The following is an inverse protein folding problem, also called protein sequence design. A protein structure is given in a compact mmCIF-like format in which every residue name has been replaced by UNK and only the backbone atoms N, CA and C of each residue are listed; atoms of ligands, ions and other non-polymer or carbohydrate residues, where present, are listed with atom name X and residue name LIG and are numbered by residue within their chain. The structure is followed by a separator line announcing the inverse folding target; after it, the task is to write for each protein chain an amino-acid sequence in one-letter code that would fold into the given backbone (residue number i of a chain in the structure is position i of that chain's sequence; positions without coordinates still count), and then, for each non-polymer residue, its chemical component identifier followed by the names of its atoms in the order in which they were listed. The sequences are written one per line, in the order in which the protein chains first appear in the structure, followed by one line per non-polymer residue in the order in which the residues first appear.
data_IF_846936714887
#
_entry.id   IF_846936714887
#
_cell.length_a   1.000
_cell.length_b   1.000
_cell.length_c   1.000
_cell.angle_alpha   90.00
_cell.angle_beta   90.00
_cell.angle_gamma   90.00
#
_symmetry.space_group_name_H-M   'P 1'
#
loop_
_entity.id
_entity.type
_entity.pdbx_description
1 polymer ?
#
# COMPACT_ATOMS: atom_id res chain seq x y z
N UNK A 1 -2.49 0.57 -18.99
CA UNK A 1 -2.60 -0.12 -17.62
C UNK A 1 -2.46 0.67 -16.27
N UNK A 2 -3.77 0.54 -15.89
CA UNK A 2 -4.13 1.66 -14.44
C UNK A 2 -3.89 0.64 -12.99
N UNK A 3 -3.01 0.86 -12.14
CA UNK A 3 -3.04 0.78 -10.64
C UNK A 3 -3.29 1.80 -9.79
N UNK A 4 -4.04 1.22 -8.76
CA UNK A 4 -4.37 2.32 -7.64
C UNK A 4 -4.07 1.39 -6.67
N UNK A 5 -3.75 2.12 -5.16
CA UNK A 5 -3.46 1.75 -4.15
C UNK A 5 -4.29 2.67 -2.96
N UNK A 6 -5.01 2.00 -1.98
CA UNK A 6 -5.64 2.81 -0.85
C UNK A 6 -5.64 2.39 0.10
N UNK A 7 -5.24 2.46 1.13
CA UNK A 7 -5.48 2.38 2.62
C UNK A 7 -6.77 2.69 3.29
N UNK A 8 -7.65 1.97 3.02
CA UNK A 8 -9.41 1.99 3.43
C UNK A 8 -9.70 2.68 4.91
N UNK A 9 -8.89 2.47 5.51
CA UNK A 9 -9.02 2.33 7.07
C UNK A 9 -10.32 1.78 7.61
N UNK A 10 -10.65 0.18 7.18
CA UNK A 10 -12.07 -0.12 7.35
C UNK A 10 -12.67 -0.38 6.10
N UNK A 11 -13.30 -1.31 5.44
CA UNK A 11 -14.36 -1.38 4.59
C UNK A 11 -15.53 -1.17 4.84
N UNK A 12 -16.19 -1.67 5.85
CA UNK A 12 -17.77 -1.24 6.64
C UNK A 12 -17.11 0.07 6.58
N UNK A 13 -16.37 1.01 7.18
CA UNK A 13 -16.65 2.23 7.39
C UNK A 13 -16.93 3.29 5.90
N UNK A 14 -15.99 2.21 5.26
CA UNK A 14 -15.73 2.87 3.62
C UNK A 14 -17.15 2.96 2.98
N UNK A 15 -17.96 1.93 2.89
CA UNK A 15 -18.83 1.76 1.96
C UNK A 15 -20.15 2.28 2.96
N UNK A 16 -20.34 3.02 4.05
CA UNK A 16 -21.18 3.69 4.50
C UNK A 16 -20.61 5.66 3.92
N UNK A 17 -20.11 5.59 3.05
CA UNK A 17 -19.23 7.06 3.00
C UNK A 17 -19.43 7.25 1.75
N UNK A 18 -19.93 8.62 1.50
CA UNK A 18 -19.81 9.33 -0.08
C UNK A 18 -18.56 9.65 -0.97
N UNK A 19 -17.83 10.01 -1.56
CA UNK A 19 -16.94 10.81 -2.24
C UNK A 19 -16.38 12.04 -1.63
N UNK A 20 -17.24 12.92 -0.83
CA UNK A 20 -17.00 13.57 -0.26
C UNK A 20 -17.07 13.34 1.45
N UNK A 21 -17.35 12.03 1.71
CA UNK A 21 -17.23 12.12 3.42
C UNK A 21 -18.57 11.59 3.75
N UNK A 22 -19.69 12.16 3.60
CA UNK A 22 -21.04 12.38 3.79
C UNK A 22 -21.18 10.73 4.33
N UNK A 23 -22.02 10.83 5.38
CA UNK A 23 -22.48 9.05 6.12
C UNK A 23 -24.22 8.64 5.65
N UNK A 24 -23.72 8.64 3.98
CA UNK A 24 -25.17 8.13 3.25
C UNK A 24 -24.91 7.48 2.49
N UNK A 25 -23.72 6.96 2.34
CA UNK A 25 -23.22 5.15 1.38
C UNK A 25 -24.18 4.54 1.29
N UNK A 26 -24.16 3.41 0.44
CA UNK A 26 -24.22 2.22 0.66
C UNK A 26 -23.12 0.85 -0.33
N UNK A 27 -23.87 -0.11 -0.49
CA UNK A 27 -23.40 -0.64 -1.57
C UNK A 27 -22.50 -0.64 -2.53
N UNK A 28 -24.09 -0.20 -3.33
CA UNK A 28 -23.45 0.86 -4.63
C UNK A 28 -23.16 1.56 -4.86
N UNK A 29 -23.05 3.09 -3.66
CA UNK A 29 -23.10 4.37 -3.96
C UNK A 29 -22.30 4.74 -2.92
N UNK A 30 -20.83 4.38 -3.21
CA UNK A 30 -19.80 4.74 -1.69
C UNK A 30 -18.73 5.21 -2.45
N UNK A 31 -17.42 5.70 -1.87
CA UNK A 31 -16.26 6.63 -1.81
C UNK A 31 -15.83 5.45 -3.25
N UNK A 32 -15.66 3.83 -2.52
CA UNK A 32 -15.13 3.00 -3.21
C UNK A 32 -15.51 2.94 -4.89
N UNK A 33 -16.88 2.73 -4.89
CA UNK A 33 -17.47 2.65 -6.13
C UNK A 33 -17.17 3.73 -6.99
N UNK A 34 -17.34 5.23 -6.29
CA UNK A 34 -17.17 6.47 -7.18
C UNK A 34 -15.51 5.92 -8.10
N UNK A 35 -14.50 5.71 -6.60
CA UNK A 35 -13.06 5.76 -7.38
C UNK A 35 -12.74 4.82 -8.29
N UNK A 36 -13.84 3.92 -8.84
CA UNK A 36 -13.99 3.13 -9.11
C UNK A 36 -14.71 3.15 -10.59
N UNK A 37 -15.66 3.58 -10.90
CA UNK A 37 -15.87 4.55 -11.60
C UNK A 37 -15.79 5.45 -12.55
N UNK A 38 -15.29 6.51 -11.79
CA UNK A 38 -14.48 7.55 -12.38
C UNK A 38 -12.90 7.48 -12.64
N UNK A 39 -12.03 6.55 -12.20
CA UNK A 39 -10.66 6.05 -12.42
C UNK A 39 -10.73 4.86 -13.56
N UNK A 40 -11.40 3.77 -13.16
CA UNK A 40 -11.57 2.95 -13.55
C UNK A 40 -10.13 1.32 -13.62
N UNK A 41 -9.78 1.84 -12.88
CA UNK A 41 -8.70 0.80 -12.43
C UNK A 41 -8.53 -0.57 -13.36
N UNK A 42 -7.51 -1.01 -13.54
CA UNK A 42 -6.94 -2.48 -13.69
C UNK A 42 -7.06 -3.41 -12.64
N UNK A 43 -5.94 -2.78 -11.79
CA UNK A 43 -5.48 -3.14 -10.38
C UNK A 43 -6.09 -2.57 -9.48
N UNK A 44 -6.71 -2.75 -8.46
CA UNK A 44 -7.41 -2.09 -6.95
C UNK A 44 -6.53 -2.64 -5.98
N UNK A 45 -5.37 -2.14 -4.68
CA UNK A 45 -4.71 -2.53 -3.90
C UNK A 45 -5.80 -1.55 -2.78
N UNK A 46 -6.18 -2.63 -1.59
CA UNK A 46 -6.61 -2.14 -0.32
C UNK A 46 -5.61 -2.36 0.57
N UNK A 47 -5.81 -1.91 1.67
CA UNK A 47 -4.86 -1.85 2.84
C UNK A 47 -6.02 -1.28 4.29
N UNK A 48 -5.38 -1.96 5.37
CA UNK A 48 -6.27 -1.63 6.75
C UNK A 48 -7.71 -2.42 6.00
N UNK A 49 -8.27 -3.55 5.60
CA UNK A 49 -9.65 -4.05 5.51
C UNK A 49 -10.20 -3.86 6.95
N UNK A 50 -9.61 -4.11 7.41
CA UNK A 50 -10.27 -4.52 9.46
C UNK A 50 -11.64 -5.29 9.61
N UNK A 51 -11.47 -6.23 8.58
CA UNK A 51 -12.61 -7.30 8.42
C UNK A 51 -12.27 -8.51 8.68
N UNK A 52 -13.01 -9.79 8.85
CA UNK A 52 -12.71 -10.62 9.16
C UNK A 52 -13.72 -11.96 8.06
N UNK A 53 -14.49 -10.53 7.17
CA UNK A 53 -15.57 -11.10 6.73
C UNK A 53 -15.07 -11.11 4.74
N UNK A 54 -14.51 -11.67 4.16
CA UNK A 54 -14.49 -11.76 2.99
C UNK A 54 -15.57 -11.29 2.06
N UNK A 55 -16.92 -11.50 2.73
CA UNK A 55 -18.35 -11.38 1.72
C UNK A 55 -18.03 -9.88 1.73
N UNK A 56 -17.82 -8.83 2.91
CA UNK A 56 -17.67 -7.46 3.18
C UNK A 56 -17.56 -6.81 1.71
N UNK A 57 -16.33 -7.42 0.73
CA UNK A 57 -15.90 -7.04 -0.53
C UNK A 57 -17.05 -7.82 -1.54
N UNK A 58 -18.05 -8.37 -1.37
CA UNK A 58 -18.59 -8.97 -2.74
C UNK A 58 -19.58 -8.32 -3.43
N UNK A 59 -19.24 -6.65 -3.06
CA UNK A 59 -20.08 -5.95 -4.42
C UNK A 59 -19.36 -5.21 -5.35
N UNK A 60 -17.89 -5.67 -4.94
CA UNK A 60 -16.76 -5.19 -5.75
C UNK A 60 -16.88 -6.19 -7.10
N UNK A 61 -17.06 -7.38 -6.87
CA UNK A 61 -17.07 -8.33 -7.83
C UNK A 61 -17.92 -8.30 -9.30
N UNK A 62 -18.84 -7.11 -9.35
CA UNK A 62 -19.27 -6.05 -10.31
C UNK A 62 -18.60 -5.76 -11.08
N UNK A 63 -17.24 -5.10 -10.44
CA UNK A 63 -16.00 -4.08 -11.02
C UNK A 63 -15.01 -5.15 -11.52
N UNK A 64 -14.77 -5.88 -10.56
CA UNK A 64 -13.38 -7.18 -10.22
C UNK A 64 -13.51 -8.38 -10.00
N UNK A 65 -13.78 -9.48 -11.09
CA UNK A 65 -13.84 -11.17 -11.13
C UNK A 65 -12.94 -11.73 -10.09
N UNK A 66 -12.29 -10.96 -9.84
CA UNK A 66 -10.71 -11.35 -9.27
C UNK A 66 -10.71 -10.67 -8.00
N UNK A 67 -10.40 -11.30 -6.60
CA UNK A 67 -10.32 -10.55 -5.49
C UNK A 67 -9.69 -11.21 -4.92
N UNK A 68 -8.54 -11.22 -3.95
CA UNK A 68 -7.49 -11.63 -3.46
C UNK A 68 -7.40 -11.08 -1.93
N UNK A 69 -7.23 -11.67 -0.87
CA UNK A 69 -7.13 -11.14 0.49
C UNK A 69 -6.12 -11.90 1.31
N UNK A 70 -5.76 -11.19 2.51
CA UNK A 70 -4.90 -11.78 3.36
C UNK A 70 -5.37 -11.02 4.55
N UNK A 71 -6.56 -11.72 5.42
CA UNK A 71 -7.09 -11.47 6.40
C UNK A 71 -6.39 -11.37 7.77
N UNK A 72 -6.29 -10.49 8.60
CA UNK A 72 -5.33 -11.08 9.71
C UNK A 72 -6.42 -11.77 11.04
N UNK A 73 -5.22 -12.80 11.18
CA UNK A 73 -5.29 -14.34 11.72
C UNK A 73 -5.38 -13.90 13.53
N UNK A 74 -4.37 -12.47 13.78
CA UNK A 74 -3.79 -12.59 15.63
C UNK A 74 -4.92 -12.00 15.72
N UNK A 75 -5.71 -10.95 14.86
CA UNK A 75 -6.37 -10.36 15.87
C UNK A 75 -7.53 -9.70 14.97
N UNK A 76 -8.66 -9.72 15.52
CA UNK A 76 -10.12 -9.18 14.62
C UNK A 76 -9.99 -7.85 14.46
N UNK A 77 -10.24 -7.27 13.33
CA UNK A 77 -10.64 -6.17 13.03
C UNK A 77 -9.41 -5.58 13.03
N UNK A 78 -8.45 -5.84 12.26
CA UNK A 78 -7.01 -5.33 12.71
C UNK A 78 -6.37 -5.73 11.01
N UNK A 79 -5.57 -4.83 10.25
CA UNK A 79 -5.17 -4.81 9.19
C UNK A 79 -5.85 -5.31 8.06
N UNK A 80 -5.29 -6.62 7.43
CA UNK A 80 -5.92 -6.96 6.40
C UNK A 80 -5.92 -6.00 5.31
N UNK A 81 -5.22 -6.70 3.71
CA UNK A 81 -5.08 -6.00 2.61
C UNK A 81 -5.72 -7.57 1.34
N UNK A 82 -6.14 -6.34 0.46
CA UNK A 82 -6.75 -6.58 -1.03
C UNK A 82 -6.21 -6.49 -2.08
N UNK A 83 -6.20 -7.24 -3.15
CA UNK A 83 -5.86 -7.26 -4.43
C UNK A 83 -6.76 -7.81 -5.35
N UNK A 84 -7.50 -6.83 -5.87
CA UNK A 84 -8.96 -6.86 -6.90
C UNK A 84 -8.41 -6.80 -8.64
N UNK A 85 -8.44 -7.44 -9.33
CA UNK A 85 -7.82 -7.37 -10.36
C UNK A 85 -9.25 -7.70 -11.63
N UNK A 86 -9.06 -7.08 -12.88
CA UNK A 86 -9.80 -7.55 -14.13
C UNK A 86 -8.99 -8.82 -14.65
N UNK A 87 -7.99 -8.98 -14.41
CA UNK A 87 -6.88 -10.45 -15.48
C UNK A 87 -6.70 -11.20 -14.05
N UNK A 88 -6.56 -12.62 -14.63
CA UNK A 88 -6.82 -13.21 -13.51
C UNK A 88 -5.33 -13.41 -13.49
N UNK A 89 -4.43 -13.35 -12.49
CA UNK A 89 -3.56 -13.85 -11.84
C UNK A 89 -2.84 -15.38 -12.08
N UNK A 90 -1.52 -15.33 -13.01
CA UNK A 90 -1.16 -17.06 -13.09
C UNK A 90 -0.57 -17.72 -11.43
N UNK A 91 -0.56 -17.06 -10.65
CA UNK A 91 0.11 -17.52 -9.48
C UNK A 91 -0.57 -16.22 -8.34
N UNK A 92 -0.66 -16.78 -6.86
CA UNK A 92 -1.21 -16.07 -6.12
C UNK A 92 -0.17 -16.47 -4.73
N UNK A 93 0.32 -15.23 -4.03
CA UNK A 93 0.33 -15.68 -2.80
C UNK A 93 -0.05 -14.54 -1.49
N UNK A 94 0.16 -15.00 0.09
CA UNK A 94 -0.46 -14.44 0.74
C UNK A 94 0.68 -14.19 2.11
N UNK A 95 2.07 -14.43 1.83
CA UNK A 95 2.84 -14.49 2.77
C UNK A 95 4.10 -14.92 1.98
N UNK A 96 5.12 -14.45 2.72
CA UNK A 96 6.59 -15.26 1.86
C UNK A 96 6.96 -16.66 2.51
N UNK A 97 5.86 -17.15 1.88
CA UNK A 97 5.60 -18.92 1.92
C UNK A 97 6.70 -19.17 1.53
N UNK A 98 7.68 -18.85 0.17
CA UNK A 98 9.44 -19.47 -0.38
C UNK A 98 10.25 -19.26 0.45
N UNK A 99 9.93 -18.45 1.61
CA UNK A 99 10.77 -18.82 2.95
C UNK A 99 10.78 -19.25 3.91
N UNK A 100 11.69 -20.66 4.49
CA UNK A 100 11.40 -21.46 5.23
C UNK A 100 10.88 -20.44 7.11
N UNK A 101 10.32 -21.33 7.40
CA UNK A 101 9.70 -21.13 8.73
C UNK A 101 10.97 -20.53 9.52
N UNK A 102 11.82 -20.82 9.60
CA UNK A 102 13.36 -20.44 10.24
C UNK A 102 13.85 -18.86 9.77
N UNK A 103 13.70 -18.87 8.65
CA UNK A 103 14.13 -17.90 8.07
C UNK A 103 13.38 -16.52 8.50
N UNK A 104 12.18 -16.94 8.71
CA UNK A 104 11.24 -15.86 9.00
C UNK A 104 11.21 -15.69 10.09
N UNK A 105 11.24 -16.87 10.96
CA UNK A 105 11.69 -16.87 12.50
C UNK A 105 13.01 -15.83 13.54
N UNK A 106 13.49 -16.45 12.12
CA UNK A 106 15.53 -15.56 12.76
C UNK A 106 15.49 -14.17 12.70
N UNK A 107 14.35 -13.72 11.20
CA UNK A 107 14.00 -12.20 11.36
C UNK A 107 13.25 -11.62 12.40
N UNK A 108 12.79 -12.40 13.24
CA UNK A 108 11.48 -12.08 14.39
C UNK A 108 10.37 -11.48 13.49
N UNK A 109 9.88 -11.86 12.28
CA UNK A 109 9.05 -11.34 11.71
C UNK A 109 7.59 -12.58 11.59
N UNK A 110 7.69 -12.94 12.47
CA UNK A 110 6.23 -14.54 12.44
C UNK A 110 4.99 -13.71 12.95
N UNK A 111 5.19 -12.67 13.68
CA UNK A 111 4.00 -12.33 14.22
C UNK A 111 2.86 -11.35 12.75
N UNK A 112 4.03 -10.66 12.37
CA UNK A 112 3.36 -9.74 11.42
C UNK A 112 2.93 -10.53 9.91
N UNK A 113 3.48 -11.82 9.74
CA UNK A 113 2.90 -12.78 9.18
C UNK A 113 1.55 -13.44 9.27
N UNK A 114 1.24 -13.30 10.33
CA UNK A 114 -0.62 -13.45 10.71
C UNK A 114 -1.04 -12.22 10.99
N UNK A 115 -0.71 -11.27 10.81
CA UNK A 115 -1.86 -10.14 10.53
C UNK A 115 -2.11 -9.48 9.53
N UNK A 116 -2.16 -10.22 8.19
CA UNK A 116 -2.82 -10.47 6.61
C UNK A 116 -2.46 -8.85 6.32
N UNK A 117 -0.47 -8.63 5.75
CA UNK A 117 -0.45 -7.42 5.81
C UNK A 117 -0.04 -7.59 4.15
N UNK A 118 0.23 -8.65 3.02
CA UNK A 118 0.59 -8.55 2.12
C UNK A 118 -0.45 -9.84 0.98
N UNK A 119 -0.40 -9.18 -0.39
CA UNK A 119 -0.89 -10.36 -1.33
C UNK A 119 0.27 -9.95 -2.46
N UNK A 120 0.87 -11.35 -3.11
CA UNK A 120 1.46 -11.40 -4.08
C UNK A 120 0.94 -12.14 -5.44
N UNK A 121 0.45 -10.95 -6.52
CA UNK A 121 0.13 -11.58 -7.62
C UNK A 121 0.86 -11.53 -8.75
N UNK A 122 1.74 -12.92 -9.46
CA UNK A 122 2.25 -13.00 -10.66
C UNK A 122 1.29 -13.02 -11.97
N UNK A 123 1.19 -11.98 -12.64
CA UNK A 123 0.73 -11.89 -14.45
C UNK A 123 1.51 -12.30 -15.26
N UNK A 124 1.14 -12.79 -16.19
CA UNK A 124 2.29 -12.95 -17.55
C UNK A 124 3.47 -12.03 -18.00
N UNK A 125 2.99 -10.80 -17.90
CA UNK A 125 4.03 -9.86 -18.04
C UNK A 125 4.56 -9.13 -16.61
N UNK A 126 3.69 -9.41 -15.55
CA UNK A 126 4.60 -8.39 -14.24
C UNK A 126 4.12 -9.23 -12.96
N UNK A 127 4.48 -8.39 -11.86
CA UNK A 127 4.47 -8.97 -10.48
C UNK A 127 3.61 -7.89 -9.55
N UNK A 128 2.64 -7.97 -9.25
CA UNK A 128 1.81 -6.99 -8.29
C UNK A 128 1.99 -7.50 -6.75
N UNK A 129 2.62 -6.39 -6.10
CA UNK A 129 2.32 -6.53 -4.92
C UNK A 129 0.98 -5.80 -3.94
N UNK A 130 0.33 -6.17 -3.28
CA UNK A 130 -0.12 -4.92 -2.24
C UNK A 130 0.50 -5.04 -0.73
N UNK A 131 0.79 -4.39 0.37
CA UNK A 131 1.34 -4.17 1.61
C UNK A 131 0.73 -3.03 2.51
N UNK A 132 0.74 -4.00 3.26
CA UNK A 132 0.55 -3.07 4.39
C UNK A 132 1.61 -2.92 5.79
N UNK A 133 2.92 -2.15 5.28
CA UNK A 133 3.84 -2.39 6.37
C UNK A 133 3.17 -2.49 7.55
N UNK A 134 3.94 -3.18 8.85
CA UNK A 134 4.08 -2.52 10.10
C UNK A 134 4.29 -1.19 10.69
N UNK A 135 3.87 -0.68 11.66
CA UNK A 135 4.24 0.77 12.08
C UNK A 135 5.25 0.84 13.44
N UNK A 136 5.91 1.46 13.07
CA UNK A 136 7.15 1.07 14.24
C UNK A 136 6.37 1.35 15.85
N UNK A 137 5.00 1.90 15.96
CA UNK A 137 4.64 2.36 17.20
C UNK A 137 5.32 3.57 17.73
N UNK A 138 4.27 3.96 18.80
CA UNK A 138 5.28 5.31 19.96
C UNK A 138 6.70 5.18 20.05
N UNK A 139 7.27 5.96 20.36
CA UNK A 139 9.07 5.61 20.68
C UNK A 139 9.57 4.34 20.25
N UNK A 140 9.13 4.28 18.78
CA UNK A 140 9.87 3.40 17.67
C UNK A 140 9.81 1.67 18.22
N UNK A 141 9.19 1.34 19.22
CA UNK A 141 8.90 0.28 20.25
C UNK A 141 9.13 -0.86 19.62
N UNK A 142 8.64 -1.01 18.15
CA UNK A 142 8.47 -1.92 17.44
C UNK A 142 9.84 -1.71 15.94
N UNK A 143 10.66 -0.97 16.29
CA UNK A 143 11.73 -0.64 14.99
C UNK A 143 12.51 -1.17 14.69
N UNK A 144 12.41 -2.48 15.39
CA UNK A 144 13.81 -3.68 15.00
C UNK A 144 12.86 -4.63 14.39
N UNK A 145 11.75 -5.53 14.75
CA UNK A 145 10.24 -5.89 14.19
C UNK A 145 10.57 -5.21 12.53
N UNK A 146 9.93 -3.70 12.51
CA UNK A 146 9.80 -3.01 11.48
C UNK A 146 10.86 -3.20 10.38
N UNK A 147 12.20 -3.22 10.75
CA UNK A 147 13.09 -2.56 10.01
C UNK A 147 14.00 -4.37 9.37
N UNK A 148 13.32 -5.56 9.92
CA UNK A 148 13.52 -7.21 9.99
C UNK A 148 12.35 -7.50 8.99
N UNK A 149 10.88 -6.81 8.73
CA UNK A 149 10.08 -6.80 7.83
C UNK A 149 10.01 -6.18 6.61
N UNK A 150 11.13 -4.77 7.03
CA UNK A 150 11.37 -4.79 5.14
C UNK A 150 12.45 -5.04 4.56
N UNK A 151 13.23 -5.87 5.66
CA UNK A 151 14.52 -6.63 4.87
C UNK A 151 14.13 -8.35 4.17
N UNK A 152 13.20 -8.49 4.69
CA UNK A 152 12.45 -9.27 4.65
C UNK A 152 11.91 -9.30 3.11
N UNK A 153 10.87 -8.31 2.96
CA UNK A 153 9.95 -7.68 1.82
C UNK A 153 10.92 -7.50 0.62
N UNK A 154 12.09 -6.71 0.98
CA UNK A 154 13.08 -6.60 0.15
C UNK A 154 14.01 -7.41 -0.33
N UNK A 155 14.40 -8.49 0.19
CA UNK A 155 14.86 -9.40 0.16
C UNK A 155 13.97 -10.63 -1.19
N UNK A 156 12.48 -10.79 -0.40
CA UNK A 156 11.84 -11.07 -1.52
C UNK A 156 11.39 -10.89 -2.68
N UNK A 157 11.59 -9.76 -3.42
CA UNK A 157 11.12 -8.91 -4.34
C UNK A 157 12.49 -8.85 -5.43
N UNK A 158 13.59 -8.76 -4.80
CA UNK A 158 14.71 -9.14 -5.33
C UNK A 158 14.63 -10.44 -6.17
N UNK A 159 14.58 -11.33 -5.43
CA UNK A 159 14.25 -13.14 -5.88
C UNK A 159 13.14 -13.41 -6.18
N UNK A 160 12.13 -13.06 -6.06
CA UNK A 160 10.90 -13.04 -7.45
C UNK A 160 11.47 -12.50 -8.84
N UNK A 161 11.59 -11.06 -8.43
CA UNK A 161 12.27 -10.15 -9.81
C UNK A 161 13.00 -11.56 -10.72
N UNK A 162 14.01 -11.75 -9.94
CA UNK A 162 15.20 -12.56 -10.66
C UNK A 162 14.86 -13.73 -11.37
N UNK A 163 14.05 -14.44 -10.39
CA UNK A 163 13.30 -16.00 -10.94
C UNK A 163 12.31 -15.88 -12.25
N UNK A 164 11.56 -14.85 -11.74
CA UNK A 164 10.43 -15.11 -13.03
C UNK A 164 10.80 -14.05 -14.46
N UNK A 165 12.24 -12.80 -14.22
CA UNK A 165 12.61 -11.73 -15.19
C UNK A 165 11.56 -10.90 -15.59
N UNK A 166 10.70 -10.66 -14.56
CA UNK A 166 9.25 -9.88 -14.46
C UNK A 166 9.57 -8.56 -13.74
N UNK A 167 9.09 -7.50 -14.10
CA UNK A 167 9.24 -6.18 -13.37
C UNK A 167 8.07 -6.31 -12.23
N UNK A 168 8.70 -6.11 -10.94
CA UNK A 168 8.04 -5.99 -9.57
C UNK A 168 7.43 -4.68 -9.69
N UNK A 169 5.87 -4.84 -8.99
CA UNK A 169 5.25 -3.56 -8.94
C UNK A 169 4.90 -3.85 -7.42
N UNK A 170 5.34 -2.56 -6.56
CA UNK A 170 4.84 -2.98 -4.73
C UNK A 170 3.90 -1.44 -4.94
N UNK A 171 2.81 -2.10 -4.36
CA UNK A 171 1.43 -0.69 -4.16
C UNK A 171 1.78 -0.73 -2.24
N UNK A 172 1.40 -0.03 -1.69
CA UNK A 172 0.90 0.38 -0.18
C UNK A 172 1.07 1.37 0.55
N UNK A 173 0.40 1.02 1.31
CA UNK A 173 0.92 1.96 2.65
C UNK A 173 2.51 1.39 3.99
N UNK A 174 3.13 1.80 3.10
CA UNK A 174 4.66 1.58 3.27
C UNK A 174 4.89 2.02 4.71
N UNK A 175 4.51 3.16 5.26
CA UNK A 175 4.66 3.78 6.58
C UNK A 175 5.34 4.64 7.06
N UNK A 176 6.10 5.44 5.96
CA UNK A 176 7.45 5.80 6.00
C UNK A 176 7.47 7.28 4.57
N UNK A 177 7.57 8.23 5.19
CA UNK A 177 7.86 9.45 4.64
C UNK A 177 8.92 9.05 4.40
N UNK A 178 9.72 8.98 3.15
CA UNK A 178 11.57 8.74 3.00
C UNK A 178 12.43 10.15 2.65
N UNK A 179 11.79 11.29 2.67
CA UNK A 179 12.49 12.53 2.30
C UNK A 179 11.46 13.58 3.05
N UNK A 180 12.04 14.96 3.64
CA UNK A 180 11.83 15.94 3.91
C UNK A 180 10.89 16.42 3.07
N UNK A 181 10.45 16.63 1.83
CA UNK A 181 9.11 16.95 1.09
C UNK A 181 8.27 16.05 1.34
N UNK A 182 8.37 14.79 1.57
CA UNK A 182 7.42 13.99 2.49
C UNK A 182 6.73 14.34 3.58
N UNK A 183 6.98 14.95 4.28
CA UNK A 183 5.88 15.44 5.40
C UNK A 183 6.22 16.65 5.65
N UNK A 184 5.31 17.10 6.29
CA UNK A 184 4.72 18.18 6.96
C UNK A 184 5.89 18.33 8.05
N UNK A 185 6.89 19.42 8.58
CA UNK A 185 7.29 19.82 9.91
C UNK A 185 8.08 18.80 10.49
N UNK A 186 9.01 18.14 8.63
CA UNK A 186 10.44 17.23 9.09
C UNK A 186 11.01 17.52 10.24
N UNK A 187 11.73 18.74 10.76
CA UNK A 187 12.73 18.69 11.97
C UNK A 187 11.76 18.25 13.65
N UNK A 188 10.20 18.50 13.22
CA UNK A 188 9.73 17.93 14.47
C UNK A 188 9.48 16.44 14.60
N UNK A 189 9.66 15.85 13.41
CA UNK A 189 8.75 14.22 12.86
C UNK A 189 10.05 13.45 13.26
N UNK A 190 11.72 13.70 13.00
CA UNK A 190 12.70 12.83 12.63
C UNK A 190 12.84 11.62 14.16
N UNK A 191 11.97 11.78 15.14
CA UNK A 191 12.21 10.52 15.63
C UNK A 191 10.81 10.03 16.08
N UNK A 192 9.48 10.65 14.73
CA UNK A 192 8.43 9.68 15.33
C UNK A 192 8.24 8.46 14.22
N UNK A 193 7.52 7.74 14.18
CA UNK A 193 7.10 6.59 13.81
C UNK A 193 6.93 6.71 12.26
N UNK A 194 7.14 6.69 11.05
CA UNK A 194 7.17 6.68 9.91
C UNK A 194 7.92 7.78 9.85
N UNK A 195 8.51 8.42 10.12
CA UNK A 195 10.09 9.93 9.69
C UNK A 195 11.18 9.29 10.37
N UNK A 196 11.17 7.99 10.89
CA UNK A 196 13.10 7.72 11.93
C UNK A 196 13.62 7.45 10.52
N UNK A 197 15.17 8.20 10.75
CA UNK A 197 16.03 7.72 10.25
C UNK A 197 16.65 6.52 9.62
N UNK A 198 16.10 5.35 10.65
CA UNK A 198 16.11 3.31 10.33
C UNK A 198 15.20 3.44 9.32
N UNK A 199 13.83 3.80 9.38
CA UNK A 199 12.43 3.57 8.34
C UNK A 199 13.15 4.66 7.40
N UNK A 200 13.51 5.42 7.17
CA UNK A 200 14.04 6.11 5.80
C UNK A 200 14.79 5.23 5.10
N UNK A 201 15.99 4.41 5.81
CA UNK A 201 17.47 4.05 5.23
C UNK A 201 17.11 2.61 4.73
N UNK A 202 15.65 1.65 4.90
CA UNK A 202 15.15 0.59 4.53
C UNK A 202 14.64 1.46 3.51
N UNK A 203 13.57 2.58 3.15
CA UNK A 203 13.26 3.01 2.08
C UNK A 203 13.95 2.83 1.07
N UNK A 204 15.63 3.95 1.35
CA UNK A 204 16.73 4.15 0.46
C UNK A 204 17.04 2.56 -0.21
N UNK A 205 17.05 1.92 0.85
CA UNK A 205 17.77 0.32 0.01
C UNK A 205 17.09 0.24 -0.49
N UNK A 206 15.57 -0.12 -0.62
CA UNK A 206 14.82 -0.70 -1.87
C UNK A 206 14.96 -0.07 -2.91
N UNK A 207 14.92 1.42 -2.67
CA UNK A 207 14.98 2.35 -3.87
C UNK A 207 16.77 1.51 -4.56
N UNK A 208 17.66 1.53 -4.02
CA UNK A 208 18.90 1.49 -4.31
C UNK A 208 18.96 -0.18 -4.96
N UNK A 209 18.39 -1.21 -4.50
CA UNK A 209 17.76 -2.52 -5.16
C UNK A 209 17.24 -2.72 -6.32
N UNK A 210 17.43 -1.03 -6.74
CA UNK A 210 16.57 -1.30 -8.15
C UNK A 210 14.97 -1.33 -8.50
N UNK A 211 14.69 -0.63 -7.57
CA UNK A 211 13.16 -0.01 -7.89
C UNK A 211 13.55 1.69 -7.18
N UNK A 212 11.92 2.45 -8.75
CA UNK A 212 12.15 4.10 -8.36
C UNK A 212 11.10 3.75 -7.48
N UNK A 213 10.82 5.16 -6.77
CA UNK A 213 9.35 5.79 -5.83
C UNK A 213 8.73 6.06 -7.49
N UNK A 214 8.00 5.57 -8.08
CA UNK A 214 7.05 6.14 -9.54
C UNK A 214 6.37 8.21 -9.11
N UNK A 215 6.07 7.76 -7.91
CA UNK A 215 5.45 9.17 -7.49
C UNK A 215 6.59 10.08 -7.60
N UNK A 216 8.05 10.25 -7.29
CA UNK A 216 8.89 11.10 -6.98
C UNK A 216 9.48 10.73 -8.23
N UNK A 217 9.74 10.04 -9.27
CA UNK A 217 9.97 9.99 -10.40
C UNK A 217 9.83 10.60 -11.29
N UNK A 218 8.15 10.81 -11.25
CA UNK A 218 7.54 11.94 -12.09
C UNK A 218 7.05 13.11 -11.12
N UNK A 219 7.46 13.47 -10.24
CA UNK A 219 6.82 14.62 -9.71
C UNK A 219 7.94 14.77 -8.79
N UNK A 220 9.31 15.16 -9.18
CA UNK A 220 10.90 15.17 -8.25
C UNK A 220 10.25 16.64 -6.95
N UNK A 221 9.65 17.65 -7.57
CA UNK A 221 9.68 18.78 -6.44
C UNK A 221 8.07 18.85 -6.47
N UNK A 222 7.50 18.36 -6.20
CA UNK A 222 6.03 18.27 -5.71
C UNK A 222 5.72 17.93 -4.57
N UNK A 223 5.09 18.77 -3.82
CA UNK A 223 4.95 18.66 -2.20
C UNK A 223 3.40 18.34 -2.15
N UNK A 224 3.21 16.49 -2.40
CA UNK A 224 1.95 16.25 -1.52
C UNK A 224 1.95 14.91 -0.80
N UNK A 225 1.21 14.95 -0.26
CA UNK A 225 0.83 13.92 0.96
C UNK A 225 -0.25 12.60 0.50
N UNK A 226 -0.38 11.46 1.08
CA UNK A 226 -1.30 10.30 1.27
C UNK A 226 -2.38 10.16 2.29
N UNK A 227 -1.74 10.91 3.23
CA UNK A 227 -2.04 10.42 4.82
C UNK A 227 -1.87 11.93 5.59
N UNK A 228 -3.35 12.43 6.52
CA UNK A 228 -3.76 13.10 6.82
C UNK A 228 -4.52 12.69 8.19
N UNK A 229 -3.88 13.20 9.64
CA UNK A 229 -4.63 12.61 10.96
C UNK A 229 -5.90 12.99 10.45
N UNK A 230 -6.78 12.72 11.63
CA UNK A 230 -7.80 13.77 11.94
C UNK A 230 -7.46 14.21 12.78
N UNK A 231 -7.04 14.61 13.79
CA UNK A 231 -6.59 15.75 14.24
C UNK A 231 -6.83 16.89 14.03
N UNK A 232 -7.27 18.17 14.41
CA UNK A 232 -7.08 19.38 14.02
C UNK A 232 -7.37 19.42 12.34
N UNK A 233 -8.06 19.13 11.81
CA UNK A 233 -8.49 19.19 10.31
C UNK A 233 -7.28 19.14 9.68
N UNK A 234 -6.20 18.32 9.63
CA UNK A 234 -4.87 18.14 9.47
C UNK A 234 -4.90 18.44 7.71
N UNK A 235 -6.02 17.92 7.08
CA UNK A 235 -6.06 17.58 5.41
C UNK A 235 -6.89 18.95 4.58
N UNK A 236 -7.47 19.38 5.63
CA UNK A 236 -7.99 20.73 5.25
C UNK A 236 -6.93 22.20 5.18
N UNK A 237 -5.97 21.84 6.35
CA UNK A 237 -4.75 22.96 6.45
C UNK A 237 -3.64 21.91 5.55
N UNK A 238 -3.43 20.86 4.71
CA UNK A 238 -2.18 20.22 3.98
C UNK A 238 -1.47 19.98 4.96
N UNK A 239 -1.47 19.55 5.98
CA UNK A 239 -0.41 18.71 7.36
C UNK A 239 -0.60 17.07 7.18
N UNK A 240 -0.05 16.86 6.11
CA UNK A 240 -0.07 15.63 5.94
C UNK A 240 1.23 14.98 5.45
N UNK A 241 1.37 13.34 5.62
CA UNK A 241 2.38 12.69 5.13
C UNK A 241 2.48 12.09 4.03
N UNK A 242 3.47 11.57 2.75
CA UNK A 242 3.34 10.75 1.70
C UNK A 242 4.06 9.44 2.25
N UNK A 243 2.85 8.46 2.97
CA UNK A 243 3.44 7.09 3.50
C UNK A 243 2.73 5.70 2.44
N UNK A 244 2.32 6.20 1.48
CA UNK A 244 1.47 5.38 0.47
C UNK A 244 2.64 5.65 -0.62
N UNK A 245 3.12 4.25 -1.31
CA UNK A 245 3.85 4.28 -2.24
C UNK A 245 3.30 3.37 -3.58
N UNK A 246 3.77 3.81 -5.01
CA UNK A 246 4.14 2.49 -5.99
C UNK A 246 5.60 3.12 -6.07
N UNK A 247 6.14 1.76 -5.78
CA UNK A 247 7.53 1.05 -6.06
C UNK A 247 7.24 -0.12 -7.42
N UNK A 248 8.43 0.61 -8.65
CA UNK A 248 8.18 -0.63 -9.72
C UNK A 248 9.84 -0.46 -10.04
N UNK A 249 10.03 -1.79 -10.60
CA UNK A 249 11.17 -2.18 -11.04
C UNK A 249 11.45 -0.92 -11.65
N UNK A 250 13.50 -0.51 -11.68
CA UNK A 250 13.86 0.54 -12.75
C UNK A 250 13.54 0.33 -13.85
N UNK A 251 13.80 -0.47 -14.05
CA UNK A 251 14.06 -1.40 -15.97
C UNK A 251 12.36 -0.86 -16.30
N UNK A 252 11.45 -0.79 -15.98
CA UNK A 252 10.12 -0.18 -16.10
C UNK A 252 9.85 1.83 -15.68
N UNK A 253 10.93 2.04 -15.36
CA UNK A 253 10.79 3.43 -15.06
C UNK A 253 10.25 4.47 -16.26
N UNK A 254 10.78 4.30 -17.91
CA UNK A 254 10.15 5.18 -18.80
C UNK A 254 8.61 4.32 -19.26
N UNK A 255 8.24 3.62 -18.85
CA UNK A 255 6.54 3.42 -18.98
C UNK A 255 5.95 3.97 -18.03
N UNK A 256 5.79 4.92 -17.36
CA UNK A 256 5.37 4.96 -16.20
C UNK A 256 5.15 6.65 -16.66
N UNK A 257 3.58 6.81 -17.34
CA UNK A 257 3.02 7.50 -18.19
C UNK A 257 2.76 9.31 -17.03
N UNK A 258 1.96 8.07 -15.96
CA UNK A 258 0.96 8.83 -14.58
C UNK A 258 1.61 8.38 -13.47
N UNK A 259 2.10 9.44 -12.34
CA UNK A 259 1.90 9.21 -10.94
C UNK A 259 1.22 9.65 -10.30
N UNK A 260 -0.01 9.87 -9.32
CA UNK A 260 -0.77 11.06 -8.94
C UNK A 260 -1.56 10.53 -7.84
N UNK A 261 -1.02 11.47 -6.21
CA UNK A 261 -2.21 11.48 -5.44
C UNK A 261 -3.58 11.77 -5.31
N UNK A 262 -4.64 11.32 -5.39
CA UNK A 262 -5.93 11.55 -5.73
C UNK A 262 -6.49 12.07 -4.12
N UNK A 263 -6.30 13.22 -4.27
CA UNK A 263 -6.67 13.61 -2.85
C UNK A 263 -8.27 14.17 -3.03
N UNK A 264 -9.50 13.74 -3.99
CA UNK A 264 -10.40 14.40 -3.89
C UNK A 264 -11.59 12.96 -3.21
N UNK A 265 -10.78 11.91 -2.85
CA UNK A 265 -12.07 10.56 -2.53
C UNK A 265 -11.53 11.08 -0.55
N UNK A 266 -12.51 11.39 -0.13
CA UNK A 266 -12.33 11.42 1.34
C UNK A 266 -13.47 10.10 2.08
N UNK A 267 -13.35 9.65 3.00
CA UNK A 267 -13.57 9.04 3.80
C UNK A 267 -12.41 7.99 4.55
N UNK A 268 -11.24 7.93 4.27
CA UNK A 268 -10.07 7.38 4.89
C UNK A 268 -9.55 8.96 5.27
N UNK A 269 -8.06 8.42 6.58
CA UNK A 269 -7.10 9.55 6.61
C UNK A 269 -6.41 9.26 5.43
N UNK A 270 -6.31 8.03 4.82
CA UNK A 270 -5.56 8.22 3.72
C UNK A 270 -5.96 8.53 2.19
N UNK A 271 -5.45 8.97 1.44
CA UNK A 271 -5.81 9.31 -0.45
C UNK A 271 -5.17 8.41 -1.17
N UNK A 272 -6.60 7.70 -2.24
CA UNK A 272 -5.43 6.97 -3.28
C UNK A 272 -4.09 7.23 -3.83
N UNK A 273 -3.41 6.26 -4.14
CA UNK A 273 -2.33 6.63 -5.01
C UNK A 273 -2.29 6.21 -6.24
N UNK A 274 -2.08 6.63 -7.32
CA UNK A 274 -2.23 5.89 -8.65
C UNK A 274 -1.37 5.63 -9.64
N UNK A 275 -0.98 5.21 -10.19
CA UNK A 275 0.05 4.84 -11.20
C UNK A 275 -0.69 4.76 -12.66
N UNK A 276 -0.29 4.98 -13.78
CA UNK A 276 -0.53 4.66 -14.92
C UNK A 276 0.48 4.18 -15.81
N UNK A 277 0.99 2.50 -16.14
CA UNK A 277 2.46 1.90 -16.91
C UNK A 277 1.76 2.01 -17.98
N UNK A 278 2.14 2.18 -19.08
CA UNK A 278 2.21 1.65 -20.29
C UNK A 278 3.41 0.01 -20.52
N UNK A 279 2.16 -1.05 -20.18
CA UNK A 279 3.21 -2.53 -20.16
C UNK A 279 2.54 -3.10 -21.07
#
# INVERSE_FOLDING_TARGET
MRIISFNINGIKSMTNKLKNGEKIGGPTNNVLTSLIEEQQPDILCFQELKTQNVGDLAFLRTYYPHIYTNLSKSKKGYSGVALLTKEEPEWIETDFTRYPEEVIGDYGIHEFTQEGRIVIAKFRSKIVITVYTPNAQPELARIQERIAWEEVLRMYMIEIHKEFDLPVILCGDLNCAPNEIDIHNPKSNRKSPGFSDQERSEFQKMIGSGFLDSFRFRNPDQVAYSYFSNFAKSRARNVGWRIDHILVSSSIGDQIRRAEILGDYFGSDHVPVMIDLEL
#
